data_IF_076414846720
#
_entry.id   IF_076414846720
#
_cell.length_a   1.000
_cell.length_b   1.000
_cell.length_c   1.000
_cell.angle_alpha   90.00
_cell.angle_beta   90.00
_cell.angle_gamma   90.00
#
_symmetry.space_group_name_H-M   'P 1'
#
loop_
_entity.id
_entity.type
_entity.pdbx_description
1 polymer ?
#
# COMPACT_ATOMS: atom_id res chain seq x y z
N UNK A 1 0.17 23.25 53.97
CA UNK A 1 -0.64 23.86 52.97
C UNK A 1 0.40 23.08 51.34
N UNK A 2 1.64 23.06 51.57
CA UNK A 2 2.59 22.48 50.38
C UNK A 2 2.62 21.31 50.06
N UNK A 3 2.18 20.74 50.72
CA UNK A 3 1.45 18.79 50.61
C UNK A 3 0.07 18.55 49.50
N UNK A 4 -0.46 19.47 50.08
CA UNK A 4 -1.75 19.67 49.14
C UNK A 4 -1.72 20.00 48.11
N UNK A 5 -0.82 20.86 47.67
CA UNK A 5 -0.48 21.61 46.52
C UNK A 5 0.29 20.87 45.10
N UNK A 6 1.20 20.09 46.27
CA UNK A 6 2.11 18.98 45.22
C UNK A 6 1.01 18.15 44.25
N UNK A 7 0.20 17.46 45.59
CA UNK A 7 -1.45 16.67 45.00
C UNK A 7 -1.88 16.88 43.90
N UNK A 8 -2.11 18.62 43.97
CA UNK A 8 -3.11 18.53 43.05
C UNK A 8 -2.62 18.74 41.60
N UNK A 9 -1.05 19.32 41.78
CA UNK A 9 -0.27 19.43 40.43
C UNK A 9 -0.05 18.23 39.84
N UNK A 10 0.14 16.93 40.85
CA UNK A 10 0.70 15.29 40.46
C UNK A 10 -1.02 15.20 39.78
N UNK A 11 -2.41 15.49 40.15
CA UNK A 11 -3.02 15.00 39.67
C UNK A 11 -3.52 15.45 38.04
N UNK A 12 -3.00 17.24 38.02
CA UNK A 12 -3.22 17.88 36.76
C UNK A 12 -2.29 16.71 35.96
N UNK A 13 -1.03 16.80 36.05
CA UNK A 13 -0.14 16.30 35.02
C UNK A 13 -0.50 14.93 34.69
N UNK A 14 -1.22 14.30 35.82
CA UNK A 14 -1.67 12.54 35.24
C UNK A 14 -2.77 12.64 34.38
N UNK A 15 -4.04 13.85 34.46
CA UNK A 15 -4.97 14.06 33.67
C UNK A 15 -4.13 14.56 32.21
N UNK A 16 -3.61 16.03 32.15
CA UNK A 16 -3.03 16.07 30.96
C UNK A 16 -2.64 15.24 29.69
N UNK A 17 -1.93 14.22 30.44
CA UNK A 17 -0.89 13.22 30.03
C UNK A 17 -1.81 11.79 29.50
N UNK A 18 -3.01 11.82 30.23
CA UNK A 18 -4.34 11.02 29.68
C UNK A 18 -5.07 11.26 28.39
N UNK A 19 -5.07 12.80 28.69
CA UNK A 19 -5.68 13.53 27.32
C UNK A 19 -4.89 13.53 26.23
N UNK A 20 -3.56 13.81 26.27
CA UNK A 20 -2.79 14.21 25.40
C UNK A 20 -1.96 12.36 24.79
N UNK A 21 -2.49 11.66 25.38
CA UNK A 21 -2.31 10.07 24.91
C UNK A 21 -3.75 9.71 24.45
N UNK A 22 -4.56 9.64 24.86
CA UNK A 22 -6.01 9.70 24.22
C UNK A 22 -6.05 10.24 22.76
N UNK A 23 -5.81 11.39 23.00
CA UNK A 23 -5.36 12.44 21.44
C UNK A 23 -4.43 11.79 20.67
N UNK A 24 -3.07 11.33 20.59
CA UNK A 24 -2.22 10.40 19.92
C UNK A 24 -3.34 9.29 19.46
N UNK A 25 -3.71 8.37 20.47
CA UNK A 25 -4.28 7.06 19.91
C UNK A 25 -5.08 7.56 19.14
N UNK A 26 -6.45 8.05 18.71
CA UNK A 26 -7.14 9.07 18.04
C UNK A 26 -6.60 9.14 16.85
N UNK A 27 -5.68 10.33 16.75
CA UNK A 27 -4.89 10.72 15.65
C UNK A 27 -4.57 9.31 14.88
N UNK A 28 -3.90 8.29 15.65
CA UNK A 28 -3.13 7.50 15.03
C UNK A 28 -4.60 5.97 13.83
N UNK A 29 -5.36 6.51 14.56
CA UNK A 29 -6.42 5.45 13.67
C UNK A 29 -7.30 6.13 12.71
N UNK A 30 -7.38 7.78 12.93
CA UNK A 30 -7.69 8.44 11.38
C UNK A 30 -6.77 8.92 10.51
N UNK A 31 -5.46 9.30 11.04
CA UNK A 31 -4.33 9.58 9.95
C UNK A 31 -3.43 8.49 9.96
N UNK A 32 -3.53 8.01 8.51
CA UNK A 32 -1.86 6.84 8.26
C UNK A 32 -0.47 7.64 8.76
N UNK A 33 0.00 6.94 8.94
CA UNK A 33 1.40 7.19 9.83
C UNK A 33 2.37 6.91 9.04
N UNK A 34 3.17 7.40 8.08
CA UNK A 34 4.18 6.81 7.15
C UNK A 34 5.55 6.81 7.76
N UNK A 35 6.12 5.65 7.51
CA UNK A 35 7.50 5.16 8.06
C UNK A 35 7.93 4.61 6.76
N UNK A 36 9.33 4.58 6.77
CA UNK A 36 10.84 4.16 5.97
C UNK A 36 10.23 3.27 5.00
N UNK A 37 9.42 2.61 5.55
CA UNK A 37 9.75 1.07 4.68
C UNK A 37 7.65 0.33 4.26
N UNK A 38 7.10 1.18 5.36
CA UNK A 38 5.26 0.76 5.65
C UNK A 38 4.98 2.22 5.69
N UNK A 39 3.42 2.31 5.49
CA UNK A 39 1.97 3.00 5.86
C UNK A 39 1.58 2.19 6.95
N UNK A 40 1.25 2.74 8.05
CA UNK A 40 0.48 2.20 9.26
C UNK A 40 -0.66 3.09 9.09
N UNK A 41 -1.68 1.86 9.44
CA UNK A 41 -3.07 2.62 8.93
C UNK A 41 -3.50 1.97 10.27
N UNK A 42 -4.80 3.17 10.92
CA UNK A 42 -5.68 2.52 11.56
C UNK A 42 -5.02 2.01 13.01
N UNK A 43 -4.51 2.65 13.59
CA UNK A 43 -3.58 2.34 15.31
C UNK A 43 -2.41 1.54 14.99
N UNK A 44 -1.97 1.00 13.73
CA UNK A 44 -0.76 0.36 13.45
C UNK A 44 -1.63 -1.36 13.10
N UNK A 45 -2.75 -1.28 13.01
CA UNK A 45 -3.23 -2.64 12.33
C UNK A 45 -3.38 -3.19 11.16
N UNK A 46 -3.62 -1.99 10.46
CA UNK A 46 -3.10 -2.24 9.10
C UNK A 46 -2.04 -1.68 8.98
N UNK A 47 -0.81 -2.56 7.64
CA UNK A 47 0.70 -2.21 7.40
C UNK A 47 0.52 -2.18 5.67
N UNK A 48 0.93 -1.21 5.01
CA UNK A 48 0.99 -1.24 3.40
C UNK A 48 3.06 -0.88 3.58
N UNK A 49 3.19 -2.13 3.35
CA UNK A 49 4.74 -2.80 2.73
C UNK A 49 4.99 -1.94 1.26
N UNK A 50 5.88 -0.86 1.53
CA UNK A 50 5.99 -0.21 -0.09
C UNK A 50 6.81 -1.37 -1.26
N UNK A 51 8.06 -1.71 -0.48
CA UNK A 51 9.19 -2.82 -1.27
C UNK A 51 8.16 -3.70 -2.01
N UNK A 52 7.27 -4.67 -1.45
CA UNK A 52 6.63 -5.98 -1.63
C UNK A 52 4.68 -5.71 -2.20
N UNK A 53 4.46 -4.24 -2.03
CA UNK A 53 2.87 -4.27 -2.25
C UNK A 53 2.88 -4.87 -1.69
N UNK A 54 2.42 -5.12 -0.44
CA UNK A 54 1.65 -5.93 0.65
C UNK A 54 0.81 -5.20 1.74
N UNK A 55 -0.67 -5.40 1.60
CA UNK A 55 -1.35 -5.12 2.50
C UNK A 55 -1.74 -5.96 3.09
N UNK A 56 -1.58 -5.69 4.78
CA UNK A 56 -1.55 -7.31 6.08
C UNK A 56 -2.32 -6.41 7.04
N UNK A 57 -3.28 -7.06 7.42
CA UNK A 57 -3.30 -7.09 8.92
C UNK A 57 -2.62 -7.82 9.99
N UNK A 58 -1.97 -6.86 10.72
CA UNK A 58 -0.92 -7.27 11.86
C UNK A 58 -0.96 -8.25 12.78
N UNK A 59 -2.26 -7.59 13.31
CA UNK A 59 -3.14 -8.86 14.57
C UNK A 59 -3.65 -9.92 14.34
N UNK A 60 -3.95 -10.11 13.06
CA UNK A 60 -4.63 -11.40 12.37
C UNK A 60 -3.18 -11.87 11.93
N UNK A 61 -1.77 -11.12 11.75
CA UNK A 61 -0.96 -12.12 10.66
C UNK A 61 -1.29 -12.69 9.64
N UNK A 62 -2.17 -11.74 8.71
CA UNK A 62 -2.55 -12.34 7.14
C UNK A 62 -2.32 -11.30 6.74
N UNK A 63 -1.79 -11.41 5.54
CA UNK A 63 -1.98 -10.56 4.22
C UNK A 63 -3.35 -10.43 3.17
N UNK A 64 -3.79 -9.36 3.51
CA UNK A 64 -5.45 -8.72 3.05
C UNK A 64 -5.16 -8.84 1.75
N UNK A 65 -4.32 -7.64 1.02
CA UNK A 65 -4.12 -7.64 -0.12
C UNK A 65 -2.22 -8.30 -0.69
N UNK A 66 -2.52 -8.93 -1.55
CA UNK A 66 -0.97 -9.23 -2.18
C UNK A 66 -0.88 -8.34 -3.38
N UNK A 67 0.26 -7.65 -3.85
CA UNK A 67 0.54 -6.67 -4.68
C UNK A 67 -0.58 -5.42 -4.88
N UNK A 68 -0.47 -5.16 -3.91
CA UNK A 68 -1.72 -4.09 -3.64
C UNK A 68 -1.33 -2.97 -4.31
N UNK A 69 -2.03 -2.38 -5.56
CA UNK A 69 -1.42 -1.32 -6.49
C UNK A 69 -1.93 -0.33 -6.34
N UNK A 70 -2.96 -0.10 -5.57
CA UNK A 70 -3.43 1.21 -5.05
C UNK A 70 -4.38 1.06 -3.95
N UNK A 71 -4.41 2.23 -2.97
CA UNK A 71 -5.00 2.09 -1.49
C UNK A 71 -5.53 3.43 -1.61
N UNK A 72 -6.84 3.48 -0.69
CA UNK A 72 -7.20 5.31 -0.25
C UNK A 72 -7.71 4.73 1.31
N UNK A 73 -7.45 5.51 2.05
CA UNK A 73 -7.87 6.04 3.42
C UNK A 73 -8.81 6.75 3.73
N UNK A 74 -9.98 6.22 3.77
CA UNK A 74 -11.11 7.49 4.41
C UNK A 74 -11.96 6.89 5.64
N UNK A 75 -11.27 7.29 6.74
CA UNK A 75 -12.26 7.08 8.06
C UNK A 75 -13.70 6.66 7.81
N UNK A 76 -13.79 5.71 8.57
CA UNK A 76 -14.08 4.69 8.96
C UNK A 76 -13.30 3.27 8.10
N UNK A 77 -13.32 3.69 6.31
CA UNK A 77 -12.71 2.93 5.55
C UNK A 77 -11.60 3.13 5.16
N UNK A 78 -11.28 1.73 4.89
CA UNK A 78 -9.39 1.75 4.44
C UNK A 78 -10.09 0.64 3.27
N UNK A 79 -9.99 1.21 1.71
CA UNK A 79 -10.19 0.51 0.77
C UNK A 79 -8.62 0.18 -0.39
N UNK A 80 -8.55 -0.91 -0.86
CA UNK A 80 -7.54 -1.02 -1.90
C UNK A 80 -7.88 -2.15 -3.28
N UNK A 81 -7.20 -1.98 -3.83
CA UNK A 81 -7.11 -2.50 -5.05
C UNK A 81 -5.77 -3.02 -5.55
N UNK A 82 -5.87 -4.19 -5.89
CA UNK A 82 -4.52 -5.52 -5.93
C UNK A 82 -4.68 -6.33 -6.90
N UNK A 83 -3.97 -7.28 -7.02
CA UNK A 83 -3.96 -8.54 -7.62
C UNK A 83 -5.00 -9.72 -7.47
N UNK A 84 -5.52 -9.73 -5.91
CA UNK A 84 -6.53 -10.23 -5.96
C UNK A 84 -7.72 -10.08 -5.74
N UNK A 85 -8.02 -8.77 -5.88
CA UNK A 85 -9.10 -7.97 -6.73
C UNK A 85 -9.19 -6.66 -5.76
N UNK A 86 -10.71 -6.50 -5.25
CA UNK A 86 -10.78 -5.23 -4.98
C UNK A 86 -11.18 -5.50 -3.40
N UNK A 87 -10.91 -4.59 -1.86
CA UNK A 87 -10.87 -5.27 -0.72
C UNK A 87 -11.67 -3.47 -0.02
N UNK A 88 -12.61 -3.81 0.71
CA UNK A 88 -13.12 -2.35 1.74
C UNK A 88 -12.93 -2.97 3.26
N UNK A 89 -12.31 -2.47 4.08
CA UNK A 89 -11.96 -2.58 4.88
C UNK A 89 -12.95 -1.52 6.38
N UNK A 90 -13.67 -2.00 7.17
CA UNK A 90 -14.38 -1.48 8.50
C UNK A 90 -13.13 -0.91 9.44
N UNK A 91 -12.33 -0.45 9.43
CA UNK A 91 -11.50 -0.27 10.86
C UNK A 91 -11.48 -0.12 11.71
N UNK A 92 -12.84 0.18 12.63
CA UNK A 92 -13.56 -0.06 14.03
C UNK A 92 -13.04 -1.46 14.23
N UNK A 93 -12.37 -1.52 15.78
CA UNK A 93 -11.79 -2.43 16.14
C UNK A 93 -13.39 -3.60 16.59
N UNK A 94 -14.24 -3.12 17.20
CA UNK A 94 -15.24 -3.87 17.46
C UNK A 94 -16.21 -4.08 16.11
N UNK A 95 -16.23 -3.55 15.02
CA UNK A 95 -17.25 -3.65 13.56
C UNK A 95 -16.22 -3.78 12.88
N UNK A 96 -15.11 -4.65 12.86
CA UNK A 96 -14.08 -4.93 11.61
C UNK A 96 -14.82 -6.07 11.04
N UNK A 97 -15.31 -5.37 9.96
CA UNK A 97 -15.75 -5.93 8.69
C UNK A 97 -15.04 -5.66 7.02
N UNK A 98 -14.90 -6.92 6.67
CA UNK A 98 -14.34 -6.91 5.35
C UNK A 98 -14.83 -7.43 4.44
N UNK A 99 -15.05 -6.51 3.37
CA UNK A 99 -15.85 -6.60 2.19
C UNK A 99 -14.56 -7.23 0.73
N UNK A 100 -14.88 -8.09 -0.08
CA UNK A 100 -14.00 -7.85 -0.94
C UNK A 100 -14.60 -9.00 -1.86
N UNK A 101 -14.45 -8.09 -3.17
CA UNK A 101 -14.65 -8.59 -4.65
C UNK A 101 -13.23 -9.36 -5.11
N UNK A 102 -13.54 -10.78 -5.25
CA UNK A 102 -12.33 -11.37 -5.55
C UNK A 102 -12.00 -11.47 -7.11
N UNK A 103 -11.18 -11.25 -7.57
CA UNK A 103 -10.93 -11.52 -9.38
C UNK A 103 -10.47 -13.09 -9.45
N UNK A 104 -11.43 -13.93 -10.06
CA UNK A 104 -11.09 -15.30 -10.83
C UNK A 104 -9.72 -15.24 -10.68
N UNK A 105 -8.71 -14.88 -10.89
CA UNK A 105 -6.79 -15.05 -11.04
C UNK A 105 -6.53 -15.20 -10.24
N UNK A 106 -7.06 -15.11 -8.33
CA UNK A 106 -6.46 -14.85 -7.52
C UNK A 106 -6.24 -16.10 -6.89
N UNK A 107 -7.21 -17.45 -7.00
CA UNK A 107 -6.53 -18.76 -6.37
C UNK A 107 -4.94 -19.01 -6.60
N UNK A 108 -4.24 -18.20 -6.24
CA UNK A 108 -2.37 -18.08 -6.41
C UNK A 108 -2.73 -18.21 -4.85
N UNK A 109 -1.63 -19.44 -4.15
CA UNK A 109 -1.60 -19.78 -2.96
C UNK A 109 -0.37 -18.45 -3.29
N UNK A 110 -0.62 -17.52 -2.02
CA UNK A 110 1.30 -16.56 -2.70
C UNK A 110 2.17 -16.43 -0.74
N UNK A 111 3.43 -16.97 -0.73
CA UNK A 111 3.79 -16.63 0.65
C UNK A 111 5.08 -15.51 0.35
N UNK A 112 4.38 -15.08 1.22
CA UNK A 112 5.41 -13.81 1.92
C UNK A 112 6.22 -14.13 2.73
N UNK A 113 7.91 -14.21 2.38
CA UNK A 113 8.62 -14.85 3.32
C UNK A 113 9.85 -13.32 3.91
N UNK A 114 8.38 -12.11 4.08
CA UNK A 114 9.22 -10.91 4.92
C UNK A 114 9.21 -11.08 6.36
N UNK A 115 9.34 -9.99 7.60
CA UNK A 115 9.12 -10.11 8.29
C UNK A 115 8.44 -11.19 9.47
N UNK A 116 6.70 -11.27 9.28
CA UNK A 116 6.17 -12.35 9.43
C UNK A 116 5.46 -12.91 8.10
N UNK A 117 5.48 -14.48 8.14
CA UNK A 117 5.05 -15.24 7.17
C UNK A 117 3.56 -14.73 7.06
N UNK A 118 3.18 -14.15 6.37
CA UNK A 118 2.10 -13.98 6.07
C UNK A 118 1.49 -14.74 4.30
N UNK A 119 0.49 -15.49 4.93
CA UNK A 119 -0.20 -16.06 4.07
C UNK A 119 -1.26 -15.84 3.48
N UNK A 120 -1.80 -15.16 2.35
CA UNK A 120 -2.57 -15.19 1.74
C UNK A 120 -3.07 -15.88 0.72
N UNK A 121 -4.04 -16.45 0.97
CA UNK A 121 -5.52 -16.81 0.10
C UNK A 121 -6.74 -17.21 0.87
N UNK A 122 -7.70 -17.19 -0.16
CA UNK A 122 -9.12 -16.96 0.16
C UNK A 122 -9.37 -17.85 1.87
N UNK A 123 -8.86 -19.11 2.20
CA UNK A 123 -9.07 -19.79 3.05
C UNK A 123 -8.68 -19.52 4.50
N UNK A 124 -7.25 -18.93 4.65
CA UNK A 124 -6.43 -17.57 5.02
C UNK A 124 -7.12 -16.57 5.99
N UNK A 125 -8.10 -16.17 5.06
CA UNK A 125 -9.08 -14.77 5.25
C UNK A 125 -10.22 -15.12 6.06
N UNK A 126 -11.07 -16.68 5.12
CA UNK A 126 -11.74 -16.94 6.29
C UNK A 126 -11.83 -17.92 7.55
N UNK A 127 -10.54 -18.03 7.63
CA UNK A 127 -10.07 -18.67 8.87
C UNK A 127 -9.82 -17.41 10.01
N UNK A 128 -9.30 -16.78 9.37
CA UNK A 128 -9.21 -15.00 10.35
C UNK A 128 -10.30 -13.99 10.68
N UNK A 129 -11.24 -14.15 10.03
CA UNK A 129 -11.99 -13.34 10.00
C UNK A 129 -13.14 -13.90 9.92
N UNK A 130 -13.57 -15.38 9.48
CA UNK A 130 -15.22 -15.74 9.86
C UNK A 130 -16.23 -15.33 9.24
N UNK A 131 -17.16 -14.80 9.70
CA UNK A 131 -18.64 -14.11 9.45
C UNK A 131 -18.23 -12.91 9.45
N UNK A 132 -17.30 -12.08 10.01
CA UNK A 132 -16.38 -10.55 9.08
C UNK A 132 -16.02 -10.48 7.81
N UNK A 133 -15.81 -11.31 7.01
CA UNK A 133 -15.71 -11.58 5.50
C UNK A 133 -16.76 -11.31 5.14
N UNK A 134 -16.68 -10.52 4.26
CA UNK A 134 -18.01 -10.48 2.91
C UNK A 134 -17.29 -10.67 1.53
N UNK A 135 -17.99 -12.15 1.37
CA UNK A 135 -17.67 -12.15 0.07
C UNK A 135 -18.36 -11.47 -1.22
N UNK A 136 -17.99 -10.79 -2.26
CA UNK A 136 -19.37 -9.85 -3.11
C UNK A 136 -18.54 -10.81 -4.68
N UNK A 137 -19.26 -11.54 -5.12
CA UNK A 137 -19.30 -12.09 -6.66
C UNK A 137 -18.72 -11.17 -7.82
N UNK A 138 -19.91 -9.45 -7.50
CA UNK A 138 -19.04 -8.37 -8.94
C UNK A 138 -19.30 -7.14 -8.31
N UNK A 139 -18.15 -6.49 -8.77
CA UNK A 139 -18.38 -5.15 -8.40
C UNK A 139 -20.11 -4.37 -8.72
N UNK A 140 -20.97 -4.33 -9.38
CA UNK A 140 -22.03 -4.23 -9.47
C UNK A 140 -23.07 -4.42 -8.15
N UNK A 141 -22.71 -5.25 -7.55
CA UNK A 141 -23.55 -5.53 -6.64
C UNK A 141 -23.22 -4.64 -4.93
N UNK A 142 -22.26 -3.83 -5.03
CA UNK A 142 -21.36 -2.92 -4.10
C UNK A 142 -22.43 -1.21 -4.43
N UNK A 143 -22.20 -1.00 -3.28
CA UNK A 143 -22.72 0.73 -3.42
C UNK A 143 -22.04 1.72 -4.54
N UNK A 144 -22.72 2.61 -4.93
CA UNK A 144 -22.15 3.52 -5.91
C UNK A 144 -21.47 4.16 -5.39
N UNK A 145 -21.04 4.81 -4.02
CA UNK A 145 -20.15 5.53 -3.59
C UNK A 145 -18.68 4.58 -3.56
N UNK A 146 -18.86 2.67 -3.14
CA UNK A 146 -17.82 2.21 -2.97
C UNK A 146 -17.10 1.95 -4.76
N UNK A 147 -18.56 1.97 -5.55
CA UNK A 147 -17.82 1.48 -7.18
C UNK A 147 -16.78 2.78 -7.53
N UNK A 148 -17.12 3.90 -7.08
CA UNK A 148 -16.62 5.40 -7.56
C UNK A 148 -15.26 5.17 -6.86
N UNK A 149 -15.09 4.45 -5.76
CA UNK A 149 -13.63 4.70 -5.24
C UNK A 149 -12.67 3.74 -5.79
N UNK A 150 -13.12 2.33 -5.73
CA UNK A 150 -12.42 1.55 -6.67
C UNK A 150 -12.26 1.61 -8.04
N UNK A 151 -13.15 2.08 -8.81
CA UNK A 151 -12.63 2.93 -10.23
C UNK A 151 -11.59 3.73 -10.27
N UNK A 152 -11.85 4.41 -9.43
CA UNK A 152 -10.33 5.09 -9.21
C UNK A 152 -9.28 4.81 -8.76
N UNK A 153 -9.28 3.68 -8.01
CA UNK A 153 -8.08 2.93 -7.55
C UNK A 153 -7.28 2.25 -8.90
N UNK A 154 -8.53 1.58 -9.39
CA UNK A 154 -7.57 1.02 -10.52
C UNK A 154 -7.53 1.99 -11.80
N UNK A 155 -8.02 3.35 -11.88
CA UNK A 155 -7.32 4.24 -13.00
C UNK A 155 -5.97 5.15 -12.36
N UNK A 156 -5.87 4.68 -11.09
CA UNK A 156 -4.79 5.25 -10.49
C UNK A 156 -3.56 4.17 -11.05
N UNK A 157 -3.94 3.29 -11.03
CA UNK A 157 -3.00 2.06 -11.09
C UNK A 157 -3.17 1.67 -12.70
N UNK A 158 -3.81 1.73 -13.79
CA UNK A 158 -3.23 1.97 -15.01
C UNK A 158 -2.57 3.31 -15.37
N UNK A 159 -3.06 4.25 -14.88
CA UNK A 159 -1.83 5.36 -14.60
C UNK A 159 -0.55 5.71 -14.42
N UNK A 160 -0.35 4.68 -13.76
CA UNK A 160 1.42 4.23 -13.04
C UNK A 160 1.58 3.33 -13.93
N UNK A 161 1.38 2.43 -14.75
CA UNK A 161 1.90 1.19 -15.52
C UNK A 161 1.84 2.35 -16.88
N UNK A 162 1.58 3.12 -17.40
CA UNK A 162 1.07 3.45 -18.61
C UNK A 162 2.58 4.80 -18.40
N UNK A 163 3.08 5.24 -17.32
CA UNK A 163 3.84 5.98 -16.96
C UNK A 163 5.34 5.15 -16.94
N UNK A 164 5.46 3.95 -16.13
CA UNK A 164 6.14 3.29 -16.51
C UNK A 164 6.37 2.85 -18.32
N UNK A 165 6.06 2.14 -18.56
CA UNK A 165 6.05 2.09 -20.08
C UNK A 165 6.70 3.13 -20.88
N UNK A 166 6.19 4.25 -20.84
CA UNK A 166 6.76 5.57 -21.33
C UNK A 166 7.99 5.98 -21.01
N UNK A 167 8.64 5.61 -19.31
CA UNK A 167 9.86 5.24 -18.80
C UNK A 167 10.75 4.84 -19.75
N UNK A 168 10.22 3.17 -19.66
CA UNK A 168 11.15 2.08 -20.26
C UNK A 168 11.69 2.71 -21.68
N UNK A 169 10.29 3.05 -22.35
CA UNK A 169 10.64 3.49 -24.02
C UNK A 169 11.58 4.54 -23.99
N UNK A 170 11.32 5.53 -23.13
CA UNK A 170 12.39 6.79 -23.16
C UNK A 170 13.98 6.46 -22.72
N UNK A 171 13.56 5.26 -21.87
CA UNK A 171 15.48 4.80 -21.33
C UNK A 171 15.72 3.98 -22.77
N UNK A 172 15.29 3.10 -23.48
CA UNK A 172 15.89 2.53 -24.52
C UNK A 172 15.87 2.84 -25.93
N UNK A 173 15.26 4.25 -25.81
CA UNK A 173 15.26 4.87 -26.87
C UNK A 173 17.09 6.09 -26.64
N UNK A 174 17.21 6.20 -25.08
CA UNK A 174 18.16 7.07 -25.24
C UNK A 174 19.73 5.62 -25.32
N UNK A 175 19.72 4.83 -25.03
CA UNK A 175 20.61 3.67 -24.83
C UNK A 175 21.00 3.46 -26.32
N UNK A 176 19.78 3.66 -27.22
CA UNK A 176 19.99 3.50 -29.10
C UNK A 176 20.72 4.51 -29.19
N UNK A 177 20.15 5.56 -28.88
CA UNK A 177 21.49 6.80 -29.31
C UNK A 177 22.68 7.15 -29.01
N UNK A 178 23.08 6.26 -27.68
CA UNK A 178 24.44 6.29 -26.90
C UNK A 178 25.27 5.27 -28.13
N UNK A 179 24.60 4.44 -28.34
CA UNK A 179 25.54 3.39 -28.83
C UNK A 179 25.60 3.76 -30.63
N UNK A 180 24.74 4.46 -31.16
CA UNK A 180 24.85 5.33 -32.45
C UNK A 180 26.03 5.92 -32.54
N UNK A 181 26.49 7.36 -31.52
CA UNK A 181 27.09 7.74 -31.31
C UNK A 181 28.46 7.20 -30.78
N UNK A 182 28.35 6.08 -30.42
CA UNK A 182 30.07 5.60 -30.38
C UNK A 182 30.06 4.86 -31.58
N UNK A 183 29.46 4.54 -32.53
CA UNK A 183 29.25 3.77 -33.95
C UNK A 183 29.89 5.32 -34.85
N UNK A 184 29.12 6.07 -34.75
CA UNK A 184 29.74 7.61 -35.17
C UNK A 184 30.74 7.61 -35.17
N UNK A 185 30.97 8.20 -33.64
CA UNK A 185 32.94 8.41 -33.07
C UNK A 185 33.96 7.51 -33.54
N UNK A 186 33.54 5.98 -33.88
CA UNK A 186 34.90 5.16 -34.60
C UNK A 186 34.64 5.11 -35.68
N UNK A 187 33.81 5.55 -36.48
CA UNK A 187 34.29 5.75 -38.16
C UNK A 187 34.69 6.98 -38.05
N UNK A 188 34.68 8.15 -37.65
CA UNK A 188 35.37 9.35 -37.74
C UNK A 188 36.72 9.07 -37.42
N UNK A 189 37.13 7.94 -36.35
CA UNK A 189 38.37 8.19 -36.06
C UNK A 189 38.82 7.07 -37.15
N UNK A 190 38.62 6.10 -37.65
CA UNK A 190 38.74 5.26 -39.14
C UNK A 190 39.04 5.91 -39.81
N UNK A 191 38.01 7.29 -40.28
CA UNK A 191 38.39 8.28 -41.40
C UNK A 191 39.61 8.97 -41.33
N UNK A 192 40.10 9.22 -40.26
CA UNK A 192 41.12 10.17 -40.10
C UNK A 192 42.44 9.57 -40.04
N UNK A 193 42.31 8.21 -39.10
CA UNK A 193 43.93 7.27 -39.87
C UNK A 193 44.10 7.07 -41.31
N UNK A 194 43.01 6.74 -41.91
CA UNK A 194 42.71 6.55 -42.73
C UNK A 194 43.68 7.73 -43.88
N UNK A 195 43.12 9.12 -43.78
CA UNK A 195 43.63 10.64 -44.38
C UNK A 195 45.48 10.84 -43.80
N UNK A 196 45.82 10.40 -42.74
CA UNK A 196 46.61 9.99 -41.82
C UNK A 196 48.37 9.35 -43.30
N UNK A 197 47.28 8.42 -44.03
CA UNK A 197 48.37 7.22 -44.67
C UNK A 197 48.78 7.86 -46.29
N UNK A 198 47.83 8.95 -46.67
CA UNK A 198 48.89 9.84 -48.02
C UNK A 198 48.81 11.28 -47.09
#
# INVERSE_FOLDING_TARGET
MKVIFIKYIFIGVVWISFILYSWLLVYSYITPVYLMEATNIAGFRYQMYFHDQVLADTYENVALEMHCYAYEYKFPYLYSYGESGYTKICVIPLFTRIEKIVNYASDRRFSWDGPSKLVSNLKDLQEAYGSSLILIEDVDDISIEDKKIFLELKRREEGRKNRSLERAKNDQEKEIIKDLDKISDSIEESLKKQESFY
#
